data_IF_055160310373
#
_entry.id   IF_055160310373
#
_cell.length_a   1.000
_cell.length_b   1.000
_cell.length_c   1.000
_cell.angle_alpha   90.00
_cell.angle_beta   90.00
_cell.angle_gamma   90.00
#
_symmetry.space_group_name_H-M   'P 1'
#
loop_
_entity.id
_entity.type
_entity.pdbx_description
1 polymer ?
#
# COMPACT_ATOMS: atom_id res chain seq x y z
N UNK A 1 -9.77 0.91 4.59
CA UNK A 1 -10.18 -0.31 4.01
C UNK A 1 -10.05 -1.21 5.47
N UNK A 2 -10.73 -2.30 5.53
CA UNK A 2 -10.88 -3.74 6.71
C UNK A 2 -9.64 -4.36 6.35
N UNK A 3 -8.98 -4.67 7.60
CA UNK A 3 -7.74 -4.98 7.74
C UNK A 3 -8.11 -6.31 6.76
N UNK A 4 -8.59 -7.13 7.16
CA UNK A 4 -8.67 -7.89 6.56
C UNK A 4 -8.89 -8.86 4.95
N UNK A 5 -8.80 -6.98 4.26
CA UNK A 5 -8.55 -7.31 2.71
C UNK A 5 -7.56 -6.83 2.62
N UNK A 6 -6.53 -6.31 3.55
CA UNK A 6 -5.10 -5.71 3.24
C UNK A 6 -4.24 -7.39 3.12
N UNK A 7 -3.22 -6.90 2.35
CA UNK A 7 -2.26 -8.32 2.17
C UNK A 7 -1.47 -8.02 1.66
N UNK A 8 -0.01 -9.45 2.27
CA UNK A 8 1.32 -8.54 2.08
C UNK A 8 1.77 -9.10 0.35
N UNK A 9 2.60 -7.83 -0.38
CA UNK A 9 2.65 -7.73 -1.72
C UNK A 9 1.23 -6.61 -2.35
N UNK A 10 0.34 -6.54 -1.52
CA UNK A 10 -0.72 -5.39 -2.31
C UNK A 10 0.24 -4.01 -2.50
N UNK A 11 0.04 -3.27 -3.30
CA UNK A 11 0.68 -2.15 -3.97
C UNK A 11 -0.91 -1.08 -3.96
N UNK A 12 -0.59 -0.31 -3.31
CA UNK A 12 -1.59 1.00 -3.35
C UNK A 12 -0.73 2.40 -4.09
N UNK A 13 -1.47 2.66 -4.46
CA UNK A 13 -1.08 4.22 -5.44
C UNK A 13 -2.41 5.38 -4.99
N UNK A 14 -1.99 6.65 -4.41
CA UNK A 14 -2.37 7.46 -4.07
C UNK A 14 -2.41 8.48 -5.38
N UNK A 15 -3.40 8.91 -5.88
CA UNK A 15 -3.78 9.74 -6.77
C UNK A 15 -3.63 11.00 -6.58
N UNK A 16 -2.71 12.09 -6.72
CA UNK A 16 -1.96 13.23 -5.98
C UNK A 16 -1.24 13.34 -7.88
N UNK A 17 -1.22 14.93 -8.10
CA UNK A 17 -1.08 15.50 -9.22
C UNK A 17 0.26 15.64 -8.84
N UNK A 18 1.11 15.30 -8.14
CA UNK A 18 2.93 15.98 -7.82
C UNK A 18 3.48 15.23 -6.88
N UNK A 19 3.27 14.12 -6.61
CA UNK A 19 3.81 12.67 -6.47
C UNK A 19 3.41 11.20 -6.62
N UNK A 20 3.45 10.98 -7.14
CA UNK A 20 3.36 9.70 -7.42
C UNK A 20 4.22 8.02 -6.90
N UNK A 21 3.96 8.19 -5.77
CA UNK A 21 4.67 7.03 -4.71
C UNK A 21 3.43 6.07 -4.76
N UNK A 22 4.14 5.21 -4.76
CA UNK A 22 3.62 3.48 -5.01
C UNK A 22 4.14 2.91 -3.65
N UNK A 23 3.52 2.19 -2.66
CA UNK A 23 3.26 2.08 -1.19
C UNK A 23 2.51 0.21 -1.52
N UNK A 24 4.38 -0.62 -1.19
CA UNK A 24 4.03 -1.29 -1.18
C UNK A 24 3.83 -2.50 0.11
N UNK A 25 3.04 -3.07 0.25
CA UNK A 25 2.52 -4.11 1.54
C UNK A 25 3.81 -4.92 1.72
N UNK A 26 4.69 -4.81 3.23
CA UNK A 26 5.39 -5.95 3.54
C UNK A 26 5.24 -6.96 4.95
N UNK A 27 4.27 -6.28 5.40
CA UNK A 27 3.78 -7.00 6.42
C UNK A 27 2.34 -6.93 6.86
N UNK A 28 1.40 -7.21 7.32
CA UNK A 28 -0.07 -7.27 7.97
C UNK A 28 0.16 -7.48 9.21
N UNK A 29 0.07 -6.82 10.49
CA UNK A 29 0.09 -7.10 11.73
C UNK A 29 -1.85 -6.92 11.84
N UNK A 30 -2.65 -7.91 11.94
CA UNK A 30 -4.15 -8.34 12.16
C UNK A 30 -4.29 -7.80 13.75
N UNK A 31 -4.10 -7.63 14.28
CA UNK A 31 -3.60 -8.16 15.90
C UNK A 31 -3.86 -6.65 16.59
N UNK A 32 -3.01 -5.98 16.04
CA UNK A 32 -2.70 -4.31 15.94
C UNK A 32 -3.42 -3.56 15.11
N UNK A 33 -3.64 -3.95 13.89
CA UNK A 33 -4.29 -2.98 13.04
C UNK A 33 -3.39 -2.41 12.08
N UNK A 34 -2.65 -3.00 12.00
CA UNK A 34 -0.94 -2.21 11.75
C UNK A 34 -0.81 -2.54 10.15
N UNK A 35 0.06 -2.35 9.38
CA UNK A 35 0.45 -2.56 8.25
C UNK A 35 1.77 -1.66 7.64
N UNK A 36 2.81 -2.60 8.05
CA UNK A 36 4.27 -2.67 6.98
C UNK A 36 4.51 -1.55 5.89
N UNK A 37 4.65 -0.90 5.26
CA UNK A 37 4.93 -0.51 3.69
C UNK A 37 6.20 -0.03 3.81
N UNK A 38 6.49 0.05 2.33
CA UNK A 38 7.71 0.58 1.29
C UNK A 38 7.11 1.71 0.49
N UNK A 39 7.47 3.03 0.62
CA UNK A 39 7.01 3.51 -0.37
C UNK A 39 8.45 3.64 -1.56
N UNK A 40 7.93 3.78 -2.60
CA UNK A 40 8.56 3.43 -4.49
C UNK A 40 8.39 4.76 -5.33
N UNK A 41 9.32 6.08 -5.72
CA UNK A 41 9.27 6.50 -6.67
C UNK A 41 8.78 5.98 -8.06
N UNK A 42 8.65 6.40 -8.59
CA UNK A 42 8.11 5.93 -10.62
C UNK A 42 9.24 5.38 -10.66
N UNK A 43 10.76 5.69 -10.57
CA UNK A 43 12.11 4.54 -11.06
C UNK A 43 12.10 3.36 -10.58
N UNK A 44 10.75 2.88 -9.26
CA UNK A 44 11.25 1.62 -8.73
C UNK A 44 12.25 1.52 -7.04
N UNK A 45 12.89 3.00 -6.80
CA UNK A 45 13.79 3.13 -6.10
C UNK A 45 13.11 3.23 -4.71
N UNK A 46 13.14 2.95 -3.81
CA UNK A 46 12.36 3.02 -2.30
C UNK A 46 12.76 4.40 -1.95
N UNK A 47 11.52 5.04 -1.25
CA UNK A 47 11.76 6.37 -0.93
C UNK A 47 11.78 6.09 0.79
N UNK A 48 12.71 6.47 1.52
CA UNK A 48 12.78 6.26 2.90
C UNK A 48 12.86 5.10 3.27
N UNK A 49 12.25 4.68 4.73
CA UNK A 49 12.66 3.45 5.63
C UNK A 49 11.31 2.95 5.16
N UNK A 50 10.75 1.88 5.59
CA UNK A 50 10.27 1.17 5.87
C UNK A 50 8.83 1.48 7.10
N UNK A 51 7.90 1.36 7.10
CA UNK A 51 7.18 2.25 8.06
C UNK A 51 5.89 1.27 8.55
N UNK A 52 5.05 1.40 9.55
CA UNK A 52 3.89 1.25 10.04
C UNK A 52 3.07 2.37 9.92
N UNK A 53 1.99 2.00 9.70
CA UNK A 53 0.47 2.78 9.38
C UNK A 53 -0.60 1.58 9.58
N UNK A 54 -1.48 3.11 10.89
CA UNK A 54 -3.08 1.89 10.60
C UNK A 54 -3.55 1.85 9.85
N UNK A 55 -4.70 0.56 9.38
CA UNK A 55 -5.00 0.24 8.30
C UNK A 55 -6.00 1.43 7.76
N UNK A 56 -6.67 2.15 8.62
CA UNK A 56 -7.63 3.37 9.06
C UNK A 56 -6.76 4.60 8.57
N UNK A 57 -5.27 4.65 7.86
CA UNK A 57 -4.73 5.24 7.26
C UNK A 57 -5.25 5.80 5.99
N UNK A 58 -5.20 6.77 4.58
CA UNK A 58 -5.96 7.38 3.88
C UNK A 58 -5.65 6.60 2.44
N UNK A 59 -4.28 5.86 2.37
CA UNK A 59 -3.52 5.28 1.75
C UNK A 59 -4.35 3.81 1.33
N UNK A 60 -4.60 3.23 2.43
CA UNK A 60 -5.88 1.72 2.42
C UNK A 60 -6.91 2.08 1.96
N UNK A 61 -7.54 2.58 1.08
CA UNK A 61 -8.55 3.00 0.50
C UNK A 61 -8.40 1.88 -1.12
N UNK A 62 -10.16 0.78 -1.17
CA UNK A 62 -9.78 0.75 -2.24
C UNK A 62 -9.62 1.10 -3.62
N UNK A 63 -9.80 2.44 -3.81
CA UNK A 63 -9.75 3.54 -4.61
C UNK A 63 -7.99 3.52 -5.29
N UNK A 64 -7.39 3.31 -4.17
CA UNK A 64 -5.98 3.34 -3.88
C UNK A 64 -5.14 2.06 -4.71
N UNK A 65 -6.16 0.92 -4.21
CA UNK A 65 -5.29 -0.35 -4.74
C UNK A 65 -5.25 -0.37 -5.86
N UNK A 66 -4.20 -0.90 -6.33
CA UNK A 66 -3.65 -1.32 -8.13
C UNK A 66 -3.10 -2.68 -7.95
N UNK A 67 -2.56 -3.11 -7.39
CA UNK A 67 -2.63 -4.83 -7.52
C UNK A 67 -2.90 -5.45 -5.94
N UNK A 68 -3.09 -6.74 -6.19
CA UNK A 68 -2.90 -7.82 -4.86
C UNK A 68 -1.55 -7.84 -5.16
N UNK A 69 -1.00 -8.77 -3.80
CA UNK A 69 0.14 -9.81 -3.54
C UNK A 69 -0.13 -11.13 -4.46
N UNK A 70 -0.82 -11.39 -4.88
CA UNK A 70 -0.92 -12.53 -6.05
C UNK A 70 -0.68 -12.45 -7.33
N UNK A 71 -0.11 -10.76 -7.41
CA UNK A 71 -0.02 -10.74 -8.51
C UNK A 71 -1.17 -9.84 -9.74
N UNK A 72 -2.21 -10.45 -9.30
CA UNK A 72 -3.48 -9.58 -10.07
C UNK A 72 -3.23 -8.12 -10.06
N UNK A 73 -3.38 -7.56 -11.27
CA UNK A 73 -3.33 -6.02 -11.71
C UNK A 73 -4.84 -5.77 -11.40
N UNK A 74 -5.05 -4.54 -10.86
CA UNK A 74 -6.68 -4.14 -10.72
C UNK A 74 -6.97 -2.90 -11.62
N UNK A 75 -7.22 -3.88 -12.64
CA UNK A 75 -7.78 -2.11 -13.49
C UNK A 75 -8.88 -1.48 -13.43
N UNK A 76 -8.91 -0.43 -13.06
CA UNK A 76 -9.83 0.49 -12.75
C UNK A 76 -10.03 1.62 -13.44
#
# INVERSE_FOLDING_TARGET
MPISKIQEGDIFQEKYPFELLMWLVLEVNKGEKMVKVQAYDLKSKPVGKPKWLSNTNKIFSESNLIMHGDGNFLYK
#
